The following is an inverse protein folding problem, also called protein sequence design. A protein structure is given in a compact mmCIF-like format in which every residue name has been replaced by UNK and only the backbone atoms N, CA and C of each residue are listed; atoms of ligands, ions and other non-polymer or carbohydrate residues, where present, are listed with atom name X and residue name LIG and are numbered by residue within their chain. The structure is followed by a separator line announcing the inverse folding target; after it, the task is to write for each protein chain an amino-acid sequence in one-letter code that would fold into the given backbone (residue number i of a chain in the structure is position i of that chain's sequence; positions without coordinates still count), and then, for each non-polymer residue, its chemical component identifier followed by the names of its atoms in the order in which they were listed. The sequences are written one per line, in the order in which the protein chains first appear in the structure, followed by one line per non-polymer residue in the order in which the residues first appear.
data_IF_594268006451
#
_entry.id   IF_594268006451
#
_cell.length_a   1.000
_cell.length_b   1.000
_cell.length_c   1.000
_cell.angle_alpha   90.00
_cell.angle_beta   90.00
_cell.angle_gamma   90.00
#
_symmetry.space_group_name_H-M   'P 1'
#
loop_
_entity.id
_entity.type
_entity.pdbx_description
1 polymer ?
#
# COMPACT_ATOMS: atom_id res chain seq x y z
N UNK A 1 55.11 13.43 -11.42
CA UNK A 1 53.52 14.38 -11.89
C UNK A 1 52.88 13.83 -12.89
N UNK A 2 51.83 12.58 -12.43
CA UNK A 2 51.03 12.27 -13.78
C UNK A 2 49.54 12.87 -13.09
N UNK A 3 48.82 12.63 -14.44
CA UNK A 3 47.82 13.50 -14.00
C UNK A 3 46.27 12.90 -12.97
N UNK A 4 45.36 13.27 -12.78
CA UNK A 4 44.42 12.24 -12.47
C UNK A 4 43.33 11.44 -13.50
N UNK A 5 43.02 10.46 -13.00
CA UNK A 5 41.86 10.03 -14.27
C UNK A 5 40.42 9.90 -13.58
N UNK A 6 39.82 10.66 -15.05
CA UNK A 6 38.23 10.73 -14.58
C UNK A 6 37.86 9.24 -14.22
N UNK A 7 37.26 9.19 -13.12
CA UNK A 7 35.97 7.88 -13.20
C UNK A 7 35.01 8.42 -13.44
N UNK A 8 34.34 7.77 -14.28
CA UNK A 8 33.14 8.05 -14.98
C UNK A 8 31.99 7.57 -13.92
N UNK A 9 30.98 7.91 -13.51
CA UNK A 9 29.74 7.44 -12.91
C UNK A 9 28.98 6.57 -13.52
N UNK A 10 29.40 5.61 -13.22
CA UNK A 10 28.13 4.34 -13.69
C UNK A 10 27.54 4.40 -12.66
N UNK A 11 26.16 5.31 -12.58
CA UNK A 11 25.13 5.29 -11.61
C UNK A 11 23.99 4.86 -12.45
N UNK A 12 24.11 3.23 -12.08
CA UNK A 12 22.93 2.30 -12.10
C UNK A 12 22.00 3.11 -13.15
N UNK A 13 22.14 1.93 -13.97
CA UNK A 13 20.45 2.43 -15.40
C UNK A 13 19.38 1.47 -14.75
N UNK A 14 19.27 0.53 -13.73
CA UNK A 14 18.40 -0.15 -13.29
C UNK A 14 17.69 0.25 -12.60
N UNK A 15 18.13 1.26 -12.01
CA UNK A 15 16.47 2.57 -11.22
C UNK A 15 15.41 2.93 -12.38
N UNK A 16 16.00 3.51 -12.93
CA UNK A 16 15.24 3.64 -14.34
C UNK A 16 14.15 2.92 -14.99
N UNK A 17 14.61 1.63 -15.24
CA UNK A 17 13.91 0.83 -15.57
C UNK A 17 12.86 -0.30 -14.75
N UNK A 18 13.21 0.14 -13.85
CA UNK A 18 11.72 -0.19 -12.71
C UNK A 18 10.48 0.87 -12.92
N UNK A 19 10.33 2.02 -12.79
CA UNK A 19 10.01 3.19 -13.06
C UNK A 19 8.89 2.88 -14.30
N UNK A 20 8.80 2.25 -15.79
CA UNK A 20 8.54 2.28 -16.95
C UNK A 20 7.76 1.31 -17.32
N UNK A 21 8.16 -0.41 -16.53
CA UNK A 21 8.33 -1.99 -16.66
C UNK A 21 6.52 -2.17 -15.32
N UNK A 22 6.53 -1.77 -14.58
CA UNK A 22 5.25 -2.16 -13.26
C UNK A 22 3.58 -1.01 -14.06
N UNK A 23 4.18 -0.02 -14.46
CA UNK A 23 3.04 0.84 -14.34
C UNK A 23 2.51 0.82 -15.81
N UNK A 24 3.38 1.01 -17.05
CA UNK A 24 3.35 0.90 -18.52
C UNK A 24 2.34 -0.44 -19.16
N UNK A 25 2.82 -1.47 -18.55
CA UNK A 25 2.28 -2.47 -19.22
C UNK A 25 1.28 -3.07 -18.69
N UNK A 26 1.02 -2.78 -17.19
CA UNK A 26 -0.15 -2.99 -16.43
C UNK A 26 -1.63 -1.95 -17.36
N UNK A 27 -1.21 -0.27 -17.53
CA UNK A 27 -1.86 0.23 -17.86
C UNK A 27 -2.31 -0.20 -19.22
N UNK A 28 -1.35 -0.63 -20.26
CA UNK A 28 -1.25 -0.85 -21.54
C UNK A 28 -1.65 -2.33 -21.99
N UNK A 29 -1.87 -3.60 -20.99
CA UNK A 29 -2.63 -4.88 -21.11
C UNK A 29 -4.19 -4.33 -20.11
N UNK A 30 -4.92 -3.56 -20.08
CA UNK A 30 -6.06 -3.16 -19.47
C UNK A 30 -5.80 -3.80 -17.94
N UNK A 31 -4.49 -4.29 -17.17
CA UNK A 31 -4.77 -4.66 -15.85
C UNK A 31 -4.20 -3.54 -15.04
N UNK A 32 -5.29 -3.16 -14.49
CA UNK A 32 -4.91 -1.91 -13.05
C UNK A 32 -4.03 -2.58 -12.37
N UNK A 33 -2.69 -2.16 -11.86
CA UNK A 33 -1.62 -2.59 -10.89
C UNK A 33 -2.55 -2.24 -9.53
N UNK A 34 -3.38 -2.43 -9.34
CA UNK A 34 -3.89 -2.32 -7.91
C UNK A 34 -4.45 -3.12 -7.49
N UNK A 35 -4.52 -4.51 -7.48
CA UNK A 35 -4.75 -6.17 -6.77
C UNK A 35 -3.34 -5.82 -5.73
N UNK A 36 -2.56 -5.50 -5.89
CA UNK A 36 -0.99 -5.87 -5.06
C UNK A 36 -1.25 -6.09 -4.04
N UNK A 37 -1.18 -5.74 -3.14
CA UNK A 37 -0.99 -5.49 -1.78
C UNK A 37 -1.90 -4.70 -0.69
N UNK A 38 -3.15 -5.73 -1.23
CA UNK A 38 -4.05 -5.40 0.57
C UNK A 38 -4.34 -5.81 1.24
N UNK A 39 -3.59 -6.18 2.91
CA UNK A 39 -3.99 -6.86 3.88
C UNK A 39 -4.52 -5.55 4.72
N UNK A 40 -5.68 -6.00 5.19
CA UNK A 40 -5.63 -6.03 6.89
C UNK A 40 -6.03 -6.77 7.37
N UNK A 41 -6.05 -7.77 8.42
CA UNK A 41 -6.10 -9.11 9.19
C UNK A 41 -6.93 -9.36 8.55
N UNK A 42 -7.78 -9.49 7.94
CA UNK A 42 -8.99 -10.18 7.45
C UNK A 42 -9.67 -9.81 5.98
N UNK A 43 -8.80 -9.27 5.46
CA UNK A 43 -9.40 -7.95 4.24
C UNK A 43 -8.71 -8.13 2.89
N UNK A 44 -9.93 -8.94 2.40
CA UNK A 44 -9.58 -8.84 0.88
C UNK A 44 -9.19 -9.94 0.23
N UNK A 45 -8.68 -11.06 1.38
CA UNK A 45 -7.82 -12.16 0.27
C UNK A 45 -8.98 -13.48 1.32
N UNK A 46 -8.65 -14.22 0.51
CA UNK A 46 -9.75 -15.47 0.73
C UNK A 46 -8.95 -17.18 0.58
N UNK A 47 -7.76 -16.70 0.57
CA UNK A 47 -6.47 -17.85 0.51
C UNK A 47 -6.37 -18.53 1.55
N UNK A 48 -6.13 -19.73 1.54
CA UNK A 48 -5.42 -20.97 2.65
C UNK A 48 -5.00 -21.79 1.84
N UNK A 49 -3.86 -22.43 3.02
CA UNK A 49 -2.77 -23.14 2.22
C UNK A 49 -2.81 -24.01 1.68
N UNK A 50 -3.78 -24.57 1.12
CA UNK A 50 -4.35 -25.48 -0.44
C UNK A 50 -5.33 -25.18 -0.62
N UNK A 51 -5.42 -24.13 -0.91
CA UNK A 51 -6.43 -23.16 -1.94
C UNK A 51 -6.19 -23.64 -3.35
N UNK A 52 -7.01 -23.72 -4.62
CA UNK A 52 -7.11 -23.72 -5.75
C UNK A 52 -6.00 -22.50 -6.55
N UNK A 53 -4.64 -23.23 -6.87
CA UNK A 53 -3.82 -22.23 -7.74
C UNK A 53 -2.69 -21.68 -6.49
N UNK A 54 -3.04 -22.06 -5.73
CA UNK A 54 -2.40 -21.22 -4.15
C UNK A 54 -3.03 -20.28 -3.25
N UNK A 55 -2.28 -19.70 -2.00
CA UNK A 55 -2.84 -19.11 -1.42
C UNK A 55 -2.81 -17.45 -2.24
N UNK A 56 -1.90 -17.15 -3.11
CA UNK A 56 -2.09 -15.61 -3.27
C UNK A 56 -3.16 -15.80 -4.71
N UNK A 57 -3.56 -16.67 -5.19
CA UNK A 57 -4.76 -16.50 -6.22
C UNK A 57 -6.09 -16.16 -5.51
N UNK A 58 -6.46 -15.39 -4.36
CA UNK A 58 -7.33 -15.46 -3.60
C UNK A 58 -7.06 -13.43 -3.45
N UNK A 59 -7.27 -12.91 -3.77
CA UNK A 59 -6.57 -11.17 -3.48
C UNK A 59 -8.13 -11.10 -3.76
N UNK A 60 -8.77 -9.89 -3.44
CA UNK A 60 -9.85 -9.35 -3.56
C UNK A 60 -11.10 -9.95 -3.78
N UNK A 61 -11.34 -11.22 -2.70
CA UNK A 61 -12.05 -12.04 -2.21
C UNK A 61 -13.09 -11.02 -1.64
N UNK A 62 -12.89 -10.41 -0.43
CA UNK A 62 -14.05 -9.53 0.30
C UNK A 62 -13.44 -7.96 -0.25
N UNK A 63 -14.89 -7.72 -0.10
CA UNK A 63 -15.04 -6.24 -0.57
C UNK A 63 -15.23 -4.64 0.90
N UNK A 64 -15.35 -6.22 2.14
CA UNK A 64 -15.06 -4.94 3.36
C UNK A 64 -14.72 -6.03 4.31
N UNK A 65 -14.01 -5.02 5.55
CA UNK A 65 -14.14 -6.01 6.96
C UNK A 65 -14.71 -7.05 7.03
N UNK A 66 -14.15 -8.41 7.53
CA UNK A 66 -15.08 -9.07 8.22
C UNK A 66 -14.53 -9.14 9.73
N UNK A 67 -16.04 -8.71 10.18
CA UNK A 67 -15.65 -8.58 11.59
C UNK A 67 -15.09 -7.41 12.32
N UNK A 68 -15.77 -6.20 12.18
CA UNK A 68 -15.02 -5.14 12.57
C UNK A 68 -15.41 -5.00 14.11
N UNK A 69 -14.17 -4.63 14.41
CA UNK A 69 -13.89 -4.56 16.30
C UNK A 69 -14.17 -2.97 16.61
N UNK A 70 -14.13 -1.96 15.90
CA UNK A 70 -14.65 -0.83 16.21
C UNK A 70 -15.65 -0.30 15.34
N UNK A 71 -15.69 0.93 15.34
CA UNK A 71 -16.18 1.88 14.29
C UNK A 71 -15.13 2.87 13.45
N UNK A 72 -13.81 2.22 14.09
CA UNK A 72 -12.80 2.97 13.42
C UNK A 72 -13.27 4.83 13.72
N UNK A 73 -13.89 5.49 14.48
CA UNK A 73 -13.72 6.69 14.48
C UNK A 73 -12.91 7.25 15.68
N UNK A 74 -11.92 8.04 15.63
CA UNK A 74 -11.18 9.26 15.97
C UNK A 74 -12.15 10.22 16.34
N UNK A 75 -12.69 10.41 17.25
CA UNK A 75 -13.64 11.54 17.82
C UNK A 75 -12.86 12.93 18.67
N UNK A 76 -11.39 12.37 18.55
CA UNK A 76 -10.94 13.82 19.18
C UNK A 76 -10.53 14.47 17.11
N UNK A 77 -10.43 13.93 16.05
CA UNK A 77 -10.06 14.74 15.06
C UNK A 77 -11.58 15.65 14.60
N UNK A 78 -10.94 16.69 14.94
CA UNK A 78 -11.96 18.02 14.64
C UNK A 78 -12.15 18.56 12.88
N UNK A 79 -11.44 17.96 12.27
CA UNK A 79 -11.13 18.36 10.39
C UNK A 79 -12.34 17.16 10.05
N UNK A 80 -12.12 15.93 10.90
CA UNK A 80 -12.81 15.19 10.18
C UNK A 80 -13.66 14.14 10.92
N UNK A 81 -13.88 15.25 11.74
CA UNK A 81 -15.63 14.57 12.23
C UNK A 81 -16.51 13.23 11.77
N UNK A 82 -16.70 12.32 13.31
CA UNK A 82 -17.42 11.19 12.72
C UNK A 82 -18.78 11.35 13.03
N UNK A 83 -19.49 10.72 12.06
CA UNK A 83 -21.32 10.79 12.21
C UNK A 83 -21.81 9.58 13.04
N UNK A 84 -23.06 9.91 13.94
CA UNK A 84 -23.76 9.13 14.41
C UNK A 84 -23.86 8.21 13.64
N UNK A 85 -23.92 6.65 14.09
CA UNK A 85 -24.62 5.28 13.44
C UNK A 85 -23.50 5.02 12.15
N UNK A 86 -22.96 5.87 12.36
CA UNK A 86 -21.68 5.10 11.10
C UNK A 86 -20.25 4.55 11.54
N UNK A 87 -19.96 3.84 10.92
CA UNK A 87 -18.80 2.87 10.83
C UNK A 87 -17.74 3.19 9.45
N UNK A 88 -16.59 3.22 9.97
CA UNK A 88 -15.41 3.95 9.00
C UNK A 88 -14.21 2.10 8.79
N UNK A 89 -14.86 1.45 8.73
CA UNK A 89 -14.17 0.36 9.39
C UNK A 89 -13.96 -0.65 7.52
N UNK A 90 -12.67 -0.89 7.18
CA UNK A 90 -11.92 -1.46 6.45
C UNK A 90 -13.03 -1.71 5.07
N UNK A 91 -13.16 -0.91 3.92
CA UNK A 91 -13.88 -1.20 2.45
C UNK A 91 -12.74 -0.82 1.47
N UNK A 92 -13.38 -1.57 0.05
CA UNK A 92 -12.85 -1.63 -0.86
C UNK A 92 -11.28 -2.24 -0.76
N UNK A 93 -10.31 -2.06 -2.39
CA UNK A 93 -9.36 -2.87 -2.16
C UNK A 93 -8.30 -2.49 -0.59
N UNK A 94 -8.12 -1.09 -1.36
CA UNK A 94 -7.16 -0.76 0.07
C UNK A 94 -7.89 -1.44 1.71
N UNK A 95 -9.13 -1.45 1.71
CA UNK A 95 -9.51 -1.73 2.93
C UNK A 95 -9.69 -0.06 3.82
N UNK A 96 -9.97 0.98 3.19
CA UNK A 96 -9.90 1.98 3.53
C UNK A 96 -10.47 2.21 5.16
N UNK A 97 -10.02 2.94 6.11
CA UNK A 97 -10.57 2.58 7.26
C UNK A 97 -10.52 3.65 8.51
N UNK A 98 -11.09 4.13 8.64
CA UNK A 98 -11.13 5.50 10.04
C UNK A 98 -11.34 7.00 9.54
N UNK A 99 -12.16 7.67 10.10
CA UNK A 99 -12.74 8.58 9.56
C UNK A 99 -11.67 9.55 8.81
N UNK A 100 -10.29 9.56 9.41
CA UNK A 100 -9.36 10.77 8.78
C UNK A 100 -8.78 10.07 7.57
N UNK A 101 -9.63 9.25 6.99
CA UNK A 101 -9.39 8.60 5.71
C UNK A 101 -10.24 8.93 4.82
N UNK A 102 -11.51 8.36 5.58
CA UNK A 102 -12.75 8.64 4.75
C UNK A 102 -13.27 9.81 4.22
N UNK A 103 -12.99 10.91 5.18
CA UNK A 103 -12.78 12.62 5.16
C UNK A 103 -12.26 12.96 3.65
N UNK A 104 -10.77 12.92 3.70
CA UNK A 104 -10.01 13.34 2.71
C UNK A 104 -10.35 12.05 1.33
N UNK A 105 -10.15 10.79 1.22
CA UNK A 105 -10.88 10.43 0.08
C UNK A 105 -11.50 11.24 -0.33
N UNK A 106 -12.85 10.95 0.48
CA UNK A 106 -14.51 11.89 0.07
C UNK A 106 -14.09 12.91 -0.64
N UNK A 107 -13.31 14.20 0.21
CA UNK A 107 -13.01 15.28 -0.45
C UNK A 107 -12.53 15.22 -2.03
N UNK A 108 -11.49 14.56 -2.05
CA UNK A 108 -10.60 14.55 -3.33
C UNK A 108 -11.14 13.54 -4.24
N UNK A 109 -12.28 12.85 -4.15
CA UNK A 109 -12.86 12.07 -4.97
C UNK A 109 -14.70 12.57 -5.55
N UNK A 110 -14.40 13.39 -4.79
CA UNK A 110 -16.28 13.90 -5.05
C UNK A 110 -17.11 13.11 -4.33
N UNK A 111 -17.03 12.57 -3.12
CA UNK A 111 -18.40 11.77 -2.65
C UNK A 111 -18.22 11.72 -0.97
N UNK A 112 -19.43 11.97 -0.28
CA UNK A 112 -19.33 12.19 1.11
C UNK A 112 -18.99 10.99 1.72
N UNK A 113 -17.59 10.94 2.06
CA UNK A 113 -17.00 9.64 2.83
C UNK A 113 -17.50 9.61 4.00
N UNK A 114 -18.06 10.84 4.78
CA UNK A 114 -17.89 10.88 6.26
C UNK A 114 -19.39 10.68 6.80
N UNK A 115 -20.36 11.07 5.82
CA UNK A 115 -21.73 10.61 5.82
C UNK A 115 -22.57 9.92 5.08
N UNK A 116 -21.64 8.69 4.24
CA UNK A 116 -22.07 8.02 3.26
C UNK A 116 -20.70 7.12 3.38
N UNK A 117 -20.07 6.21 4.53
CA UNK A 117 -18.64 5.53 3.87
C UNK A 117 -19.05 4.75 3.35
N UNK A 118 -20.34 3.81 3.18
CA UNK A 118 -21.03 2.67 2.76
C UNK A 118 -20.70 2.75 1.28
N UNK A 119 -20.97 3.45 0.89
CA UNK A 119 -19.99 3.75 -0.86
C UNK A 119 -19.30 2.92 -1.21
N UNK A 120 -18.20 3.41 -0.54
CA UNK A 120 -16.79 2.48 -0.62
C UNK A 120 -16.83 1.28 -1.06
N UNK A 121 -17.63 0.52 -0.20
CA UNK A 121 -18.28 -1.34 -0.60
C UNK A 121 -19.36 -1.62 -0.88
N UNK A 122 -19.85 -0.76 -1.82
CA UNK A 122 -21.02 -0.50 -2.54
C UNK A 122 -20.92 -0.15 -4.25
N UNK A 123 -19.89 0.52 -4.33
CA UNK A 123 -19.83 0.99 -5.69
C UNK A 123 -18.40 1.05 -5.82
N UNK A 124 -17.92 0.13 -7.22
CA UNK A 124 -16.34 -0.51 -7.59
C UNK A 124 -15.44 1.01 -7.67
N UNK A 125 -16.39 1.52 -8.55
CA UNK A 125 -15.55 2.81 -8.94
C UNK A 125 -15.05 3.65 -8.28
N UNK A 126 -15.73 3.55 -7.11
CA UNK A 126 -15.32 4.12 -5.96
C UNK A 126 -14.62 3.64 -5.22
N UNK A 127 -14.21 2.66 -4.54
CA UNK A 127 -13.93 1.31 -4.08
C UNK A 127 -12.30 1.28 -4.93
N UNK A 128 -12.05 1.53 -5.80
CA UNK A 128 -10.58 1.20 -6.98
C UNK A 128 -10.45 2.93 -6.89
N UNK A 129 -10.88 3.84 -6.68
CA UNK A 129 -10.66 5.05 -6.84
C UNK A 129 -9.56 5.65 -5.08
N UNK A 130 -10.52 4.79 -4.25
CA UNK A 130 -9.85 5.33 -2.82
C UNK A 130 -8.79 4.53 -2.59
N UNK A 131 -8.61 3.31 -3.74
CA UNK A 131 -7.48 2.37 -2.96
C UNK A 131 -6.16 3.63 -3.70
N UNK A 132 -6.64 3.70 -5.39
CA UNK A 132 -5.41 4.38 -5.89
C UNK A 132 -4.98 6.15 -5.41
N UNK A 133 -6.02 6.53 -5.11
CA UNK A 133 -5.98 7.74 -3.74
C UNK A 133 -5.39 7.53 -2.49
N UNK A 134 -5.42 6.54 -1.83
CA UNK A 134 -4.28 5.96 -0.97
C UNK A 134 -2.95 5.54 -1.62
N UNK A 135 -2.99 5.18 -2.57
CA UNK A 135 -1.39 4.94 -3.37
C UNK A 135 -0.39 6.14 -2.96
N UNK A 136 -1.55 6.63 -4.16
CA UNK A 136 -0.85 8.13 -4.84
C UNK A 136 -0.71 9.50 -3.86
N UNK A 137 -1.28 9.14 -2.67
CA UNK A 137 -1.33 10.48 -1.42
C UNK A 137 0.03 10.06 -0.57
N UNK A 138 0.49 11.64 -0.37
CA UNK A 138 1.23 11.35 0.75
C UNK A 138 0.73 11.70 2.12
N UNK A 139 0.84 11.19 2.96
CA UNK A 139 0.03 11.46 4.52
C UNK A 139 1.33 11.67 5.37
N UNK A 140 1.92 13.48 5.12
CA UNK A 140 3.48 13.68 6.55
C UNK A 140 2.99 12.39 7.77
N UNK A 141 4.50 11.94 8.34
CA UNK A 141 5.15 11.59 7.45
C UNK A 141 5.44 10.88 6.49
N UNK A 142 4.61 10.03 6.34
CA UNK A 142 4.64 8.81 5.21
C UNK A 142 5.03 9.56 3.82
N UNK A 143 5.29 9.16 3.13
CA UNK A 143 5.67 9.56 1.30
C UNK A 143 4.24 8.71 0.81
N UNK A 144 4.51 9.14 -0.38
CA UNK A 144 2.89 8.01 -0.88
C UNK A 144 3.55 6.62 -1.32
N UNK A 145 2.69 5.70 -1.42
CA UNK A 145 2.97 4.18 -2.34
C UNK A 145 3.79 4.09 -3.40
N UNK A 146 3.59 5.38 -4.05
CA UNK A 146 3.74 5.67 -5.39
C UNK A 146 5.10 5.88 -5.84
N UNK A 147 5.54 7.18 -4.81
CA UNK A 147 6.90 7.55 -4.83
C UNK A 147 7.68 6.44 -4.15
N UNK A 148 7.71 5.83 -3.24
CA UNK A 148 8.46 4.68 -2.95
C UNK A 148 8.43 3.61 -4.43
N UNK A 149 7.71 3.39 -4.88
CA UNK A 149 7.70 1.88 -5.73
C UNK A 149 8.10 2.56 -7.22
N UNK A 150 8.26 3.68 -7.59
CA UNK A 150 9.10 4.51 -9.00
C UNK A 150 9.61 4.99 -8.64
N UNK A 151 10.67 4.60 -7.01
CA UNK A 151 11.91 5.14 -6.75
C UNK A 151 12.33 6.84 -7.08
N UNK A 152 10.83 7.35 -6.50
CA UNK A 152 11.23 8.77 -6.18
C UNK A 152 11.52 9.02 -4.84
N UNK A 153 11.30 8.30 -3.77
CA UNK A 153 11.29 8.50 -2.66
C UNK A 153 12.76 8.89 -1.91
N UNK A 154 13.35 9.46 -1.43
CA UNK A 154 14.35 10.15 -1.07
C UNK A 154 14.09 9.36 0.68
N UNK A 155 15.10 8.97 1.55
CA UNK A 155 15.05 8.74 2.89
C UNK A 155 15.34 10.08 3.35
N UNK A 156 14.67 10.37 4.31
CA UNK A 156 15.28 11.80 5.71
C UNK A 156 16.30 10.98 6.64
N UNK A 157 16.89 11.74 7.28
CA UNK A 157 17.92 11.48 8.35
C UNK A 157 16.69 10.49 9.31
N UNK A 158 15.43 10.93 9.24
CA UNK A 158 14.87 10.26 11.04
C UNK A 158 14.41 8.98 10.31
N UNK A 159 14.32 8.75 8.81
CA UNK A 159 13.81 7.76 8.00
C UNK A 159 15.24 6.60 7.84
N UNK A 160 16.26 6.98 7.79
CA UNK A 160 17.82 6.17 8.11
C UNK A 160 18.00 5.58 9.36
N UNK A 161 17.38 6.16 10.56
CA UNK A 161 17.84 6.36 11.83
C UNK A 161 16.89 5.37 12.38
N UNK A 162 15.30 4.89 11.29
CA UNK A 162 14.34 4.35 11.93
C UNK A 162 14.53 2.98 10.59
N UNK A 163 15.74 3.06 9.94
CA UNK A 163 15.96 1.35 9.28
C UNK A 163 14.55 1.48 8.18
N UNK A 164 14.32 2.63 7.39
CA UNK A 164 13.26 2.86 6.93
C UNK A 164 13.88 2.98 5.36
N UNK A 165 14.10 1.97 4.46
CA UNK A 165 14.63 2.07 3.04
C UNK A 165 13.34 1.58 1.88
N UNK A 166 13.80 2.08 0.80
CA UNK A 166 12.97 1.87 -0.63
C UNK A 166 12.70 0.72 -0.35
N UNK A 167 11.22 0.76 -1.05
CA UNK A 167 11.08 -0.66 -1.37
C UNK A 167 9.54 -1.45 -0.93
N UNK A 168 9.31 -2.44 -1.14
CA UNK A 168 7.85 -3.08 -0.89
C UNK A 168 7.75 -3.27 0.62
N UNK A 169 9.02 -3.56 1.55
CA UNK A 169 8.74 -3.65 3.06
C UNK A 169 8.30 -2.00 3.37
N UNK A 170 8.94 -0.57 3.00
CA UNK A 170 8.52 0.50 3.39
C UNK A 170 6.67 0.24 2.61
N UNK A 171 6.44 0.15 1.64
CA UNK A 171 4.94 0.26 1.18
C UNK A 171 4.16 -0.54 2.24
N UNK A 172 4.56 -1.55 3.11
CA UNK A 172 3.81 -2.44 3.82
C UNK A 172 4.01 -1.02 5.27
N UNK A 173 5.07 -0.53 5.27
CA UNK A 173 5.14 -0.15 6.72
C UNK A 173 3.97 1.54 6.53
N UNK A 174 4.09 2.25 5.24
CA UNK A 174 2.75 2.76 4.94
C UNK A 174 1.33 2.32 5.43
N UNK A 175 1.55 1.30 4.88
CA UNK A 175 -0.41 0.69 4.64
C UNK A 175 0.03 0.57 5.96
N UNK A 176 0.14 -0.33 6.71
CA UNK A 176 0.11 -0.83 8.46
C UNK A 176 1.30 -0.55 9.28
N UNK A 177 2.20 -0.32 9.03
CA UNK A 177 3.66 -0.36 9.96
C UNK A 177 3.28 -0.93 11.07
N UNK A 178 2.24 0.60 12.15
CA UNK A 178 1.82 0.14 13.32
C UNK A 178 1.70 -1.55 14.26
N UNK A 179 0.80 -1.47 13.30
CA UNK A 179 0.43 -3.03 13.36
C UNK A 179 1.20 -4.50 12.96
N UNK A 180 2.06 -4.03 11.80
CA UNK A 180 2.94 -5.43 11.08
C UNK A 180 3.93 -4.95 11.05
N UNK A 181 4.80 -3.88 11.06
CA UNK A 181 6.52 -3.64 10.80
C UNK A 181 6.93 -3.58 12.23
N UNK A 182 8.30 -3.68 12.53
CA UNK A 182 8.89 -4.05 13.80
C UNK A 182 8.98 -5.05 13.99
N UNK A 183 8.95 -6.33 13.77
CA UNK A 183 8.07 -7.66 13.99
C UNK A 183 8.70 -8.44 12.99
N UNK A 184 9.62 -9.30 13.37
CA UNK A 184 10.12 -10.03 12.59
C UNK A 184 9.73 -11.93 12.21
N UNK A 185 9.08 -12.07 11.21
CA UNK A 185 8.56 -13.39 10.69
C UNK A 185 6.83 -12.81 10.56
N UNK A 186 6.59 -11.89 10.39
CA UNK A 186 5.53 -10.95 10.71
C UNK A 186 4.42 -12.36 9.66
N UNK A 187 3.48 -12.65 9.88
CA UNK A 187 2.57 -13.75 8.60
C UNK A 187 1.71 -13.03 7.73
N UNK A 188 1.31 -11.89 8.65
CA UNK A 188 0.93 -10.63 7.62
C UNK A 188 1.43 -9.73 6.55
N UNK A 189 2.88 -9.99 6.83
CA UNK A 189 3.83 -9.31 6.05
C UNK A 189 4.63 -10.39 4.74
N UNK A 190 4.53 -11.35 5.40
CA UNK A 190 5.18 -12.56 4.49
C UNK A 190 3.86 -13.06 3.45
N UNK A 191 2.54 -12.89 3.97
CA UNK A 191 1.60 -13.11 2.58
C UNK A 191 1.66 -11.37 2.19
N UNK A 192 1.76 -10.60 2.55
CA UNK A 192 1.81 -9.62 1.03
C UNK A 192 3.27 -9.60 0.30
N UNK A 193 4.15 -9.98 0.82
CA UNK A 193 5.08 -10.43 -0.08
C UNK A 193 4.68 -11.54 -1.27
N UNK A 194 3.85 -12.66 -0.84
CA UNK A 194 3.79 -13.75 -1.56
C UNK A 194 3.01 -13.27 -2.35
N UNK A 195 1.93 -12.06 -2.38
CA UNK A 195 0.74 -11.66 -3.66
C UNK A 195 1.84 -10.78 -4.32
N UNK A 196 2.40 -10.36 -3.95
CA UNK A 196 3.65 -9.43 -4.45
C UNK A 196 4.64 -10.14 -5.35
N UNK A 197 5.22 -11.05 -5.25
CA UNK A 197 6.23 -12.01 -5.58
C UNK A 197 5.24 -12.94 -6.74
N UNK A 198 3.53 -13.27 -6.82
CA UNK A 198 3.03 -13.68 -7.51
C UNK A 198 3.06 -12.91 -8.59
N UNK A 199 2.41 -11.52 -8.36
CA UNK A 199 1.87 -10.85 -9.52
C UNK A 199 3.08 -10.21 -10.33
N UNK A 200 4.28 -9.99 -9.62
CA UNK A 200 5.73 -9.45 -10.23
C UNK A 200 6.38 -10.98 -11.59
N UNK A 201 5.68 -12.26 -11.07
CA UNK A 201 6.29 -13.07 -11.53
C UNK A 201 5.71 -13.43 -13.08
N UNK A 202 4.10 -13.43 -12.85
CA UNK A 202 2.97 -13.18 -13.71
C UNK A 202 3.13 -11.74 -14.72
N UNK A 203 4.04 -10.88 -14.10
CA UNK A 203 4.71 -9.45 -15.22
C UNK A 203 5.95 -9.43 -15.49
N UNK A 204 7.00 -11.17 -15.66
CA UNK A 204 8.08 -10.52 -15.63
C UNK A 204 8.45 -9.40 -15.12
N UNK A 205 8.59 -9.47 -14.29
CA UNK A 205 9.40 -7.98 -13.44
C UNK A 205 10.03 -8.48 -11.90
N UNK A 206 11.18 -8.21 -11.83
CA UNK A 206 11.70 -8.03 -10.94
C UNK A 206 10.90 -7.51 -9.36
N UNK A 207 10.91 -8.48 -8.22
CA UNK A 207 10.66 -7.52 -7.20
C UNK A 207 11.12 -6.65 -6.44
N UNK A 208 12.54 -5.83 -7.03
CA UNK A 208 13.73 -5.51 -6.17
C UNK A 208 14.08 -5.99 -4.62
N UNK A 209 15.03 -5.12 -4.18
CA UNK A 209 15.06 -5.62 -2.70
C UNK A 209 14.15 -4.92 -1.45
N UNK A 210 14.85 -5.00 -0.46
CA UNK A 210 13.98 -4.70 1.08
C UNK A 210 12.07 -5.06 0.90
N UNK A 211 11.82 -6.11 0.27
CA UNK A 211 10.45 -6.32 0.54
C UNK A 211 9.86 -6.36 2.09
N UNK A 212 10.41 -6.84 3.07
CA UNK A 212 10.00 -6.94 4.33
C UNK A 212 10.11 -5.41 4.83
N UNK A 213 9.09 -5.47 6.06
CA UNK A 213 9.56 -4.44 7.06
C UNK A 213 10.11 -4.78 8.61
N UNK A 214 10.39 -6.11 8.64
CA UNK A 214 10.38 -6.74 10.34
C UNK A 214 11.76 -5.62 10.57
N UNK A 215 12.62 -4.59 10.62
CA UNK A 215 13.62 -4.52 11.19
C UNK A 215 13.28 -3.15 10.74
N UNK A 216 12.07 -2.11 10.19
CA UNK A 216 11.77 -1.06 10.22
C UNK A 216 11.51 -0.55 11.41
N UNK A 217 11.66 0.86 11.69
CA UNK A 217 10.36 1.33 12.44
C UNK A 217 9.35 1.43 12.14
N UNK A 218 8.03 1.38 12.36
CA UNK A 218 6.74 2.23 12.25
C UNK A 218 6.39 3.99 11.93
N UNK A 219 6.18 4.31 11.13
CA UNK A 219 5.88 5.46 11.34
C UNK A 219 4.69 6.30 12.33
#
# INVERSE_FOLDING_TARGET
MPPPSRQSSLRSSSTLYFSTRMMVPALLKGSTPTPLLFKHPNASQGGWATAPDGPYAWGLCFKEEVSPQSNYCDSTNKQWPCYPGKSYNGRGPIQLSWNYNYGPAGRALGFDGLKNPEIVGNNSVIAFKTALWFWMTEQKPKPSCHDVMVGRYRPTGADLEANRTAGFGLVTNIINGGLECGIPDDSRVNDRIGYYKRYAQLFEVDVGSNLDCANQKPF
#
